data_IF_654385492173
#
_entry.id   IF_654385492173
#
_cell.length_a   1.000
_cell.length_b   1.000
_cell.length_c   1.000
_cell.angle_alpha   90.00
_cell.angle_beta   90.00
_cell.angle_gamma   90.00
#
_symmetry.space_group_name_H-M   'P 1'
#
loop_
_entity.id
_entity.type
_entity.pdbx_description
1 polymer ?
#
# COMPACT_ATOMS: atom_id res chain seq x y z
N UNK A 1 -2.61 -8.17 -3.24
CA UNK A 1 -3.09 -8.65 -4.65
C UNK A 1 -2.57 -10.40 -4.65
N UNK A 2 -1.82 -10.76 -4.22
CA UNK A 2 -1.84 -12.24 -4.29
C UNK A 2 -2.58 -13.23 -4.34
N UNK A 3 -3.40 -13.24 -3.22
CA UNK A 3 -4.79 -13.70 -3.11
C UNK A 3 -6.02 -13.78 -4.81
N UNK A 4 -5.80 -12.38 -4.79
CA UNK A 4 -6.25 -12.36 -6.13
C UNK A 4 -6.12 -11.71 -7.34
N UNK A 5 -4.82 -12.13 -7.52
CA UNK A 5 -4.17 -12.27 -9.54
C UNK A 5 -4.59 -13.05 -10.08
N UNK A 6 -5.14 -14.49 -9.93
CA UNK A 6 -5.54 -15.27 -10.63
C UNK A 6 -7.33 -16.00 -10.75
N UNK A 7 -8.12 -14.50 -9.81
CA UNK A 7 -9.56 -14.51 -10.32
C UNK A 7 -9.82 -14.80 -11.65
N UNK A 8 -10.63 -15.62 -12.36
CA UNK A 8 -11.12 -16.26 -13.43
C UNK A 8 -11.82 -14.94 -13.84
N UNK A 9 -12.76 -13.92 -13.28
CA UNK A 9 -13.18 -12.52 -13.45
C UNK A 9 -12.59 -11.55 -13.68
N UNK A 10 -11.22 -11.39 -13.48
CA UNK A 10 -10.34 -10.35 -13.93
C UNK A 10 -9.19 -10.56 -14.71
N UNK A 11 -8.77 -11.88 -15.22
CA UNK A 11 -8.00 -12.04 -15.80
C UNK A 11 -7.47 -11.19 -17.29
N UNK A 12 -8.53 -10.84 -17.91
CA UNK A 12 -8.68 -10.39 -19.33
C UNK A 12 -9.08 -8.75 -19.21
N UNK A 13 -9.33 -8.29 -17.76
CA UNK A 13 -9.68 -7.03 -18.16
C UNK A 13 -8.58 -5.69 -18.01
N UNK A 14 -9.07 -4.90 -19.04
CA UNK A 14 -8.50 -3.60 -18.89
C UNK A 14 -7.95 -2.71 -17.52
N UNK A 15 -6.90 -2.18 -16.83
CA UNK A 15 -6.11 -1.37 -15.76
C UNK A 15 -7.74 -0.99 -15.13
N UNK A 16 -8.69 -0.52 -15.60
CA UNK A 16 -9.76 0.81 -14.96
C UNK A 16 -10.80 -0.37 -14.14
N UNK A 17 -10.92 -1.63 -15.66
CA UNK A 17 -12.04 -2.24 -14.88
C UNK A 17 -11.75 -3.42 -13.72
N UNK A 18 -10.31 -3.67 -13.96
CA UNK A 18 -9.74 -4.44 -13.20
C UNK A 18 -9.59 -4.09 -11.72
N UNK A 19 -9.04 -2.61 -11.40
CA UNK A 19 -9.23 -2.01 -9.88
C UNK A 19 -10.51 -1.99 -9.76
N UNK A 20 -11.48 -1.28 -10.55
CA UNK A 20 -13.08 -1.14 -9.90
C UNK A 20 -13.49 -2.50 -9.41
N UNK A 21 -13.25 -3.49 -10.34
CA UNK A 21 -13.36 -4.98 -9.59
C UNK A 21 -13.34 -5.58 -8.16
N UNK A 22 -11.51 -5.81 -8.28
CA UNK A 22 -10.62 -5.48 -7.24
C UNK A 22 -11.14 -4.97 -6.25
N UNK A 23 -11.59 -3.79 -5.77
CA UNK A 23 -12.26 -2.80 -4.68
C UNK A 23 -13.13 -3.26 -3.92
N UNK A 24 -13.75 -4.06 -5.04
CA UNK A 24 -15.00 -4.56 -4.12
C UNK A 24 -14.47 -5.74 -3.15
N UNK A 25 -13.70 -6.54 -3.63
CA UNK A 25 -12.74 -7.67 -3.15
C UNK A 25 -12.01 -6.75 -2.15
N UNK A 26 -11.36 -6.16 -2.26
CA UNK A 26 -10.18 -5.38 -1.15
C UNK A 26 -10.78 -4.80 -0.08
N UNK A 27 -11.80 -4.33 -0.65
CA UNK A 27 -12.87 -3.37 0.85
C UNK A 27 -12.94 -4.15 1.71
N UNK A 28 -12.76 -5.39 1.89
CA UNK A 28 -12.79 -6.61 2.90
C UNK A 28 -11.61 -6.77 3.64
N UNK A 29 -10.29 -6.71 3.23
CA UNK A 29 -8.92 -6.96 4.01
C UNK A 29 -9.08 -6.25 5.48
N UNK A 30 -8.39 -7.03 5.81
CA UNK A 30 -7.98 -7.22 7.59
C UNK A 30 -6.54 -7.80 7.39
N UNK A 31 -6.14 -7.91 8.84
CA UNK A 31 -4.57 -8.17 9.39
C UNK A 31 -4.20 -9.79 9.01
N UNK A 32 -5.43 -10.76 9.03
CA UNK A 32 -5.34 -11.84 8.62
C UNK A 32 -5.25 -12.16 7.32
N UNK A 33 -5.92 -11.82 6.09
CA UNK A 33 -5.83 -12.10 4.93
C UNK A 33 -4.32 -11.05 4.29
N UNK A 34 -4.20 -9.97 5.05
CA UNK A 34 -2.31 -9.06 4.26
C UNK A 34 -1.50 -10.32 5.21
N UNK A 35 -1.71 -10.66 6.54
CA UNK A 35 -0.49 -11.49 7.22
C UNK A 35 -0.15 -12.74 6.10
N UNK A 36 -1.08 -13.64 5.61
CA UNK A 36 -0.78 -14.93 5.07
C UNK A 36 -1.36 -14.25 3.77
N UNK A 37 -1.39 -13.54 3.01
CA UNK A 37 -1.29 -13.05 1.31
C UNK A 37 0.75 -12.69 1.54
N UNK A 38 0.74 -12.10 2.47
CA UNK A 38 2.48 -11.55 2.14
C UNK A 38 3.43 -12.74 2.87
N UNK A 39 3.21 -13.72 3.75
CA UNK A 39 3.82 -14.44 3.77
C UNK A 39 3.88 -15.28 2.19
N UNK A 40 2.84 -15.68 1.13
CA UNK A 40 2.92 -16.22 0.22
C UNK A 40 3.57 -15.52 -0.72
N UNK A 41 3.64 -14.19 -0.68
CA UNK A 41 3.90 -13.21 -1.50
C UNK A 41 5.57 -12.95 -1.52
N UNK A 42 5.83 -13.17 -0.27
CA UNK A 42 7.49 -12.98 -0.06
C UNK A 42 8.33 -14.21 0.23
N UNK A 43 7.39 -15.52 0.60
CA UNK A 43 8.34 -16.60 0.33
C UNK A 43 8.20 -17.03 -1.45
N UNK A 44 7.29 -16.64 -2.44
CA UNK A 44 7.36 -16.99 -3.80
C UNK A 44 8.99 -15.78 -4.07
N UNK A 45 9.10 -15.27 -3.41
CA UNK A 45 10.26 -13.43 -3.92
C UNK A 45 11.41 -14.97 -3.46
N UNK A 46 11.24 -15.31 -1.97
CA UNK A 46 12.44 -15.65 -1.44
C UNK A 46 13.26 -17.09 -2.42
N UNK A 47 11.96 -17.78 -3.14
CA UNK A 47 12.27 -19.04 -3.47
C UNK A 47 13.27 -18.52 -5.07
N UNK A 48 12.76 -17.20 -5.56
CA UNK A 48 13.91 -16.93 -6.84
C UNK A 48 14.91 -16.27 -6.37
N UNK A 49 15.29 -16.10 -5.15
CA UNK A 49 16.89 -15.32 -4.60
C UNK A 49 16.34 -13.92 -4.06
N UNK A 50 15.22 -13.45 -3.81
CA UNK A 50 14.98 -12.50 -3.76
C UNK A 50 15.45 -12.20 -1.66
N UNK A 51 16.17 -11.23 -1.29
CA UNK A 51 16.36 -10.76 0.20
C UNK A 51 15.86 -9.31 0.27
N UNK A 52 15.83 -8.19 -0.49
CA UNK A 52 14.65 -7.56 -0.16
C UNK A 52 12.78 -7.05 -1.10
N UNK A 53 12.08 -6.56 -1.05
CA UNK A 53 11.00 -6.55 -1.26
C UNK A 53 10.47 -5.15 -0.54
N UNK A 54 9.91 -4.86 -2.01
CA UNK A 54 9.02 -2.89 -1.90
C UNK A 54 7.68 -3.49 -2.36
N UNK A 55 6.54 -3.40 -1.25
CA UNK A 55 4.95 -3.07 -1.50
C UNK A 55 4.68 -2.66 -1.40
N UNK A 56 3.90 -1.59 -2.75
CA UNK A 56 2.76 -0.51 -2.45
C UNK A 56 1.57 -1.05 -2.19
N UNK A 57 1.44 -1.32 -1.00
CA UNK A 57 -0.15 -1.57 -0.33
C UNK A 57 -0.98 -0.14 0.22
N UNK A 58 -2.13 -0.19 -0.56
CA UNK A 58 -2.71 1.50 -0.78
C UNK A 58 -4.21 1.41 -0.45
N UNK A 59 -5.02 0.13 -0.17
CA UNK A 59 -6.32 -0.03 0.34
C UNK A 59 -6.10 -0.13 1.51
N UNK A 60 -6.47 0.12 2.13
CA UNK A 60 -6.60 0.59 3.94
C UNK A 60 -8.37 0.61 4.36
N UNK A 61 -8.98 -0.33 4.21
CA UNK A 61 -10.65 -0.38 4.85
C UNK A 61 -10.76 -0.16 6.41
N UNK A 62 -11.52 0.60 6.72
CA UNK A 62 -12.07 1.31 8.20
C UNK A 62 -10.66 1.96 8.90
N UNK A 63 -10.41 2.23 8.04
CA UNK A 63 -9.20 3.75 8.74
C UNK A 63 -8.12 2.68 9.39
N UNK A 64 -7.85 1.52 9.70
CA UNK A 64 -6.61 1.71 10.31
C UNK A 64 -5.68 1.10 8.84
N UNK A 65 -4.69 2.13 8.70
CA UNK A 65 -3.32 1.20 8.22
C UNK A 65 -2.06 1.19 9.19
N UNK A 66 -2.18 1.12 9.83
CA UNK A 66 -0.90 0.30 11.16
C UNK A 66 -1.63 -1.26 11.42
N UNK A 67 -2.17 -1.92 11.51
CA UNK A 67 -2.68 -2.91 11.86
C UNK A 67 -2.03 -4.05 10.53
N UNK A 68 -2.14 -3.35 9.54
CA UNK A 68 -2.44 -3.80 7.98
C UNK A 68 0.04 -4.02 7.40
N UNK A 69 -0.03 -2.84 8.47
CA UNK A 69 1.25 -2.78 7.98
C UNK A 69 2.65 -3.84 9.05
N UNK A 70 1.40 -3.61 9.98
CA UNK A 70 2.29 -4.71 11.30
C UNK A 70 2.19 -5.85 10.12
N UNK A 71 0.72 -6.27 10.19
CA UNK A 71 0.87 -7.74 9.29
C UNK A 71 2.16 -8.24 8.40
N UNK A 72 2.45 -7.21 7.58
CA UNK A 72 3.22 -7.12 6.47
C UNK A 72 4.56 -6.97 7.25
N UNK A 73 5.01 -6.59 8.20
CA UNK A 73 6.27 -6.64 8.63
C UNK A 73 6.52 -7.70 9.68
N UNK A 74 5.62 -8.00 10.11
CA UNK A 74 5.46 -9.70 10.78
C UNK A 74 5.75 -10.92 9.64
N UNK A 75 5.03 -10.69 8.75
CA UNK A 75 5.15 -12.03 7.53
C UNK A 75 6.87 -12.18 7.27
N UNK A 76 7.36 -10.38 6.86
CA UNK A 76 8.32 -10.32 6.23
C UNK A 76 9.44 -10.63 7.74
N UNK A 77 9.20 -10.54 8.93
CA UNK A 77 10.12 -11.14 10.42
C UNK A 77 10.09 -12.20 9.92
N UNK A 78 9.05 -13.64 10.08
CA UNK A 78 8.70 -14.78 10.21
C UNK A 78 9.97 -15.68 8.84
N UNK A 79 9.67 -14.81 7.84
CA UNK A 79 10.48 -15.44 6.54
C UNK A 79 11.89 -14.61 6.62
N UNK A 80 12.38 -14.07 7.36
CA UNK A 80 14.10 -13.13 7.10
C UNK A 80 14.11 -12.66 6.03
N UNK A 81 13.52 -11.95 5.32
CA UNK A 81 12.96 -10.91 3.99
C UNK A 81 13.39 -9.63 4.54
N UNK A 82 14.04 -8.77 4.20
CA UNK A 82 13.92 -7.58 3.89
C UNK A 82 12.79 -6.88 3.76
N UNK A 83 11.71 -5.70 3.91
CA UNK A 83 10.51 -5.41 3.70
C UNK A 83 10.69 -3.49 3.91
N UNK A 84 10.41 -3.01 2.69
CA UNK A 84 10.22 -1.71 2.78
C UNK A 84 8.94 -1.88 2.13
N UNK A 85 7.89 -1.00 2.93
CA UNK A 85 5.99 -1.44 2.93
C UNK A 85 6.19 0.04 2.62
N UNK A 86 5.37 0.23 1.55
CA UNK A 86 4.51 1.65 1.59
C UNK A 86 3.13 1.93 2.44
N UNK A 87 2.89 3.55 3.03
CA UNK A 87 2.24 3.50 3.28
C UNK A 87 1.47 4.24 2.53
N UNK A 88 0.70 3.34 1.42
CA UNK A 88 -0.09 4.00 0.21
C UNK A 88 -1.65 4.48 0.97
N UNK A 89 -1.96 5.47 -0.38
CA UNK A 89 -3.24 6.51 0.26
C UNK A 89 -4.13 7.18 -1.33
N UNK A 90 -5.19 6.95 -1.06
CA UNK A 90 -6.27 7.32 -1.76
C UNK A 90 -6.99 8.25 -1.13
N UNK A 91 -7.45 9.77 -1.99
CA UNK A 91 -8.13 10.69 -1.08
C UNK A 91 -9.69 10.80 -2.23
N UNK A 92 -9.38 10.62 -3.31
CA UNK A 92 -10.57 10.80 -4.39
C UNK A 92 -11.22 9.10 -4.45
N UNK A 93 -12.32 9.27 -4.36
CA UNK A 93 -13.26 8.63 -4.48
C UNK A 93 -14.44 8.87 -5.95
N UNK A 94 -15.23 8.13 -5.99
CA UNK A 94 -15.76 8.03 -7.77
C UNK A 94 -17.07 9.23 -7.52
N UNK A 95 -17.31 9.77 -6.37
CA UNK A 95 -18.16 11.12 -6.22
C UNK A 95 -17.23 12.16 -6.25
N UNK A 96 -15.82 11.93 -6.22
CA UNK A 96 -14.88 13.17 -5.84
C UNK A 96 -14.61 13.37 -7.10
N UNK A 97 -14.78 12.15 -8.60
CA UNK A 97 -14.28 12.00 -10.20
C UNK A 97 -12.78 11.34 -9.98
N UNK A 98 -12.70 10.54 -9.07
CA UNK A 98 -11.73 9.36 -8.48
C UNK A 98 -12.31 8.06 -9.18
N UNK A 99 -11.19 6.93 -8.99
CA UNK A 99 -11.46 6.06 -9.52
C UNK A 99 -12.28 4.76 -8.69
N UNK A 100 -11.51 4.84 -7.05
CA UNK A 100 -11.82 3.83 -5.62
C UNK A 100 -13.42 4.25 -5.36
N UNK A 101 -14.22 3.18 -4.63
CA UNK A 101 -15.40 3.50 -3.87
C UNK A 101 -15.06 4.29 -2.26
N UNK A 102 -15.97 4.88 -1.95
CA UNK A 102 -15.57 5.68 -0.72
C UNK A 102 -15.20 4.62 0.64
N UNK A 103 -15.41 3.66 0.30
CA UNK A 103 -15.26 2.53 1.33
C UNK A 103 -13.85 2.19 1.42
N UNK A 104 -12.88 3.12 0.81
CA UNK A 104 -11.38 2.46 0.56
C UNK A 104 -10.42 3.71 0.29
N UNK A 105 -11.10 4.67 0.34
CA UNK A 105 -10.20 6.39 0.50
C UNK A 105 -10.22 7.08 1.69
N UNK A 106 -9.89 7.84 2.29
CA UNK A 106 -9.64 8.28 3.74
C UNK A 106 -9.38 10.24 3.44
N UNK A 107 -9.23 10.50 4.29
CA UNK A 107 -9.30 12.03 4.35
C UNK A 107 -7.81 12.73 4.31
N UNK A 108 -7.13 13.23 3.55
CA UNK A 108 -5.98 13.60 3.89
C UNK A 108 -5.02 14.09 5.56
N UNK A 109 -6.02 14.57 6.28
CA UNK A 109 -5.57 14.38 7.98
C UNK A 109 -5.68 13.51 8.42
N UNK A 110 -6.28 12.03 8.59
CA UNK A 110 -6.23 11.12 8.29
C UNK A 110 -5.15 9.90 7.84
N UNK A 111 -4.91 10.07 6.62
CA UNK A 111 -3.83 9.72 5.86
C UNK A 111 -2.35 9.89 6.85
N UNK A 112 -1.96 11.67 6.36
CA UNK A 112 -0.78 12.03 7.14
C UNK A 112 -0.47 11.63 8.78
N UNK A 113 -1.64 11.66 9.16
CA UNK A 113 -1.69 11.54 10.93
C UNK A 113 -1.23 9.87 10.98
N UNK A 114 -2.28 8.91 10.13
CA UNK A 114 -1.43 7.65 9.88
C UNK A 114 -0.10 7.14 9.40
N UNK A 115 0.11 7.45 8.78
CA UNK A 115 1.46 7.51 7.49
C UNK A 115 2.68 7.81 8.88
N UNK A 116 2.76 8.82 9.11
CA UNK A 116 3.16 9.49 11.00
C UNK A 116 3.81 8.39 11.70
N UNK A 117 1.94 7.88 12.33
CA UNK A 117 2.31 6.69 13.03
C UNK A 117 3.01 5.48 12.78
N UNK A 118 2.92 4.79 10.97
CA UNK A 118 3.53 4.15 10.53
C UNK A 118 4.90 4.31 10.30
N UNK A 119 5.37 5.40 10.35
CA UNK A 119 6.72 5.82 10.10
C UNK A 119 7.61 5.73 11.47
N UNK A 120 6.91 6.19 12.17
CA UNK A 120 7.72 6.35 14.01
C UNK A 120 7.61 4.68 14.57
N UNK A 121 6.22 4.24 14.11
CA UNK A 121 6.62 2.67 14.79
C UNK A 121 7.41 1.53 13.82
N UNK A 122 7.36 1.63 12.32
CA UNK A 122 8.13 0.46 11.73
C UNK A 122 9.71 1.18 11.14
N UNK A 123 9.72 1.98 10.64
CA UNK A 123 10.44 3.05 10.02
C UNK A 123 12.36 2.49 10.85
N UNK A 124 13.05 2.18 10.24
CA UNK A 124 14.58 1.96 10.72
C UNK A 124 15.37 2.86 9.24
N UNK A 125 15.97 3.63 9.88
CA UNK A 125 17.03 4.40 8.77
C UNK A 125 18.45 3.57 9.01
N UNK A 126 18.26 3.08 9.90
CA UNK A 126 19.86 2.27 9.97
C UNK A 126 20.34 1.38 8.50
N UNK A 127 21.43 1.55 8.40
CA UNK A 127 21.76 0.72 6.86
C UNK A 127 21.52 -0.37 7.03
N UNK A 128 20.75 -1.68 5.97
CA UNK A 128 20.80 -3.04 6.07
C UNK A 128 19.54 -3.26 6.60
N UNK A 129 19.01 -2.31 7.11
CA UNK A 129 17.41 -2.18 8.30
C UNK A 129 16.35 -3.79 7.59
N UNK A 130 16.02 -4.28 8.62
CA UNK A 130 15.18 -5.12 7.68
C UNK A 130 13.72 -4.15 7.39
N UNK A 131 13.20 -3.50 8.47
CA UNK A 131 11.74 -2.93 8.04
C UNK A 131 12.17 -1.26 7.70
N UNK A 132 11.65 -0.63 6.40
CA UNK A 132 11.84 0.68 6.19
C UNK A 132 9.55 0.90 5.61
N UNK A 133 9.61 2.18 5.56
CA UNK A 133 8.61 2.61 5.27
C UNK A 133 9.16 3.76 4.17
N UNK A 134 7.75 3.68 3.11
CA UNK A 134 7.05 4.58 2.10
C UNK A 134 6.12 5.40 2.09
N UNK A 135 6.06 6.30 2.12
CA UNK A 135 4.66 7.60 1.90
C UNK A 135 4.71 7.61 0.68
N UNK A 136 3.27 6.82 0.02
CA UNK A 136 2.74 6.01 -1.27
C UNK A 136 1.29 6.81 -1.86
N UNK A 137 1.28 8.22 -1.71
CA UNK A 137 0.08 8.59 -2.62
C UNK A 137 -0.15 7.58 -3.76
N UNK A 138 -1.76 6.64 -4.41
CA UNK A 138 -1.33 5.54 -5.21
C UNK A 138 -1.49 6.54 -6.73
N UNK A 139 -2.37 6.85 -6.92
CA UNK A 139 -2.03 7.42 -8.81
C UNK A 139 -2.88 8.69 -8.87
N UNK A 140 -2.67 9.17 -10.19
CA UNK A 140 -3.31 10.62 -10.12
C UNK A 140 -4.45 10.34 -10.18
N UNK A 141 -5.44 9.35 -10.88
CA UNK A 141 -7.03 8.61 -10.66
C UNK A 141 -6.89 8.81 -9.00
N UNK A 142 -6.55 8.67 -8.38
CA UNK A 142 -7.00 7.87 -6.97
C UNK A 142 -6.23 8.69 -5.76
N UNK A 143 -5.49 10.03 -6.21
CA UNK A 143 -4.85 10.82 -5.12
C UNK A 143 -5.30 12.49 -5.38
N UNK A 144 -5.28 13.19 -5.06
CA UNK A 144 -5.83 14.65 -4.94
C UNK A 144 -4.34 15.19 -4.78
N UNK A 145 -4.08 16.48 -5.62
CA UNK A 145 -3.01 17.67 -5.30
C UNK A 145 -3.08 17.58 -4.33
N UNK A 146 -3.42 18.03 -3.16
CA UNK A 146 -3.60 18.48 -1.58
C UNK A 146 -2.66 17.32 -1.11
N UNK A 147 -2.76 15.81 -1.54
CA UNK A 147 -2.36 15.09 -0.84
C UNK A 147 -1.00 14.29 -0.88
N UNK A 148 -0.47 14.64 -2.50
CA UNK A 148 0.92 14.67 -2.77
C UNK A 148 1.35 15.86 -2.52
N UNK A 149 0.93 17.12 -2.20
CA UNK A 149 2.09 17.85 -1.57
C UNK A 149 1.77 17.86 -0.03
N UNK A 150 0.98 17.41 0.47
CA UNK A 150 1.46 17.04 2.13
C UNK A 150 2.24 15.79 2.13
N UNK A 151 1.96 14.53 1.39
CA UNK A 151 2.92 13.25 2.14
C UNK A 151 4.39 14.11 0.87
N UNK A 152 4.45 14.91 0.13
CA UNK A 152 5.90 15.34 0.24
C UNK A 152 6.42 16.07 1.02
N UNK A 153 5.86 16.53 1.70
CA UNK A 153 6.18 17.43 2.67
C UNK A 153 6.79 16.79 3.96
N UNK A 154 5.52 16.13 4.44
CA UNK A 154 5.71 15.23 5.41
C UNK A 154 6.92 14.18 5.79
N UNK A 155 7.01 13.33 4.01
CA UNK A 155 7.95 12.53 3.81
C UNK A 155 9.59 12.74 3.81
N UNK A 156 9.70 14.75 3.53
CA UNK A 156 10.45 15.45 3.95
C UNK A 156 11.03 15.44 5.34
N UNK A 157 10.21 16.03 6.13
CA UNK A 157 9.96 16.22 7.51
C UNK A 157 10.42 14.76 8.31
N UNK A 158 9.92 13.72 8.10
CA UNK A 158 10.28 12.25 8.40
C UNK A 158 11.94 11.64 7.93
N UNK A 159 12.22 12.51 6.61
CA UNK A 159 13.45 11.46 5.98
C UNK A 159 12.87 10.38 5.54
N UNK A 160 11.77 10.21 5.21
CA UNK A 160 11.24 8.91 4.00
C UNK A 160 11.07 9.37 3.17
N UNK A 161 11.67 8.28 2.02
CA UNK A 161 10.72 8.28 0.25
C UNK A 161 9.65 8.33 -0.03
N UNK A 162 9.26 9.17 -0.86
CA UNK A 162 7.70 9.30 -1.70
C UNK A 162 7.95 8.16 -2.60
N UNK A 163 6.40 7.79 -2.69
CA UNK A 163 6.54 6.79 -3.97
C UNK A 163 4.97 6.72 -4.32
N UNK A 164 4.82 6.31 -6.00
CA UNK A 164 3.35 6.66 -6.47
C UNK A 164 4.00 6.07 -7.67
N UNK A 165 2.41 5.38 -8.36
CA UNK A 165 2.11 5.00 -9.80
C UNK A 165 1.83 6.35 -10.55
N UNK A 166 2.80 6.36 -11.69
CA UNK A 166 2.79 7.30 -12.82
C UNK A 166 3.05 6.98 -14.19
N UNK A 167 2.09 7.13 -15.41
CA UNK A 167 2.14 6.61 -16.34
C UNK A 167 1.64 5.21 -16.53
N UNK A 168 1.07 4.89 -16.54
CA UNK A 168 0.36 3.30 -16.11
C UNK A 168 -0.41 2.73 -17.25
N UNK A 169 -1.15 3.61 -17.56
CA UNK A 169 -1.73 3.46 -18.72
C UNK A 169 -2.02 4.87 -20.15
N UNK A 170 -2.16 4.23 -21.39
CA UNK A 170 -2.34 5.94 -22.12
C UNK A 170 -3.65 6.16 -21.77
#
# INVERSE_FOLDING_TARGET
QTFSRNLPQVQNMELFEWLTTLYEIWKNLDSSIIYHSSVTGMGELLKTGCTTCFDHHYVFPGGSSVSLLEAQFEAARQLGIRMYASRGSMDLSKKDGGLPPDSVVQSVDEILKDSRNAVEKFHNPAPFSMNMVALAPCSPFSAGKELYRQSALLARDLRVRLHTHLCETL
#
